data_IF_701709779714
#
_entry.id   IF_701709779714
#
_cell.length_a   1.000
_cell.length_b   1.000
_cell.length_c   1.000
_cell.angle_alpha   90.00
_cell.angle_beta   90.00
_cell.angle_gamma   90.00
#
_symmetry.space_group_name_H-M   'P 1'
#
loop_
_entity.id
_entity.type
_entity.pdbx_description
1 polymer ?
#
# COMPACT_ATOMS: atom_id res chain seq x y z
N UNK A 1 -18.57 -2.19 3.73
CA UNK A 1 -19.09 -2.04 2.39
C UNK A 1 -18.46 -3.13 1.49
N UNK A 2 -20.12 -3.56 0.43
CA UNK A 2 -19.39 -4.42 -0.82
C UNK A 2 -18.51 -3.93 -2.18
N UNK A 3 -16.87 -4.11 -2.15
CA UNK A 3 -16.30 -3.23 -3.27
C UNK A 3 -15.76 -2.30 -2.60
N UNK A 4 -14.55 -2.17 -3.26
CA UNK A 4 -13.28 -0.64 -3.14
C UNK A 4 -14.00 0.99 -3.77
N UNK A 5 -13.26 1.53 -3.72
CA UNK A 5 -13.51 2.58 -4.48
C UNK A 5 -13.71 2.53 -5.93
N UNK A 6 -12.52 1.85 -6.52
CA UNK A 6 -12.32 1.86 -7.92
C UNK A 6 -13.42 0.78 -8.14
N UNK A 7 -14.42 -0.19 -7.84
CA UNK A 7 -15.33 -0.66 -8.06
C UNK A 7 -16.22 -0.46 -7.82
N UNK A 8 -16.31 1.01 -7.45
CA UNK A 8 -17.58 2.17 -6.85
C UNK A 8 -17.82 2.84 -8.19
N UNK A 9 -16.86 3.50 -8.68
CA UNK A 9 -16.58 3.95 -9.57
C UNK A 9 -16.93 3.70 -11.16
N UNK A 10 -16.97 2.39 -11.12
CA UNK A 10 -17.01 1.25 -12.64
C UNK A 10 -18.61 1.00 -12.22
N UNK A 11 -19.02 0.68 -11.40
CA UNK A 11 -20.42 0.48 -10.60
C UNK A 11 -21.47 1.80 -10.89
N UNK A 12 -21.01 3.13 -10.59
CA UNK A 12 -21.96 4.37 -10.84
C UNK A 12 -21.71 4.58 -12.02
N UNK A 13 -21.05 4.24 -12.96
CA UNK A 13 -20.76 4.53 -14.49
C UNK A 13 -21.77 3.68 -15.44
N UNK A 14 -22.13 2.77 -14.61
CA UNK A 14 -23.00 1.53 -15.32
C UNK A 14 -24.71 1.84 -15.22
N UNK A 15 -25.36 2.32 -13.97
CA UNK A 15 -26.33 2.73 -13.31
C UNK A 15 -26.90 3.83 -14.36
N UNK A 16 -26.08 5.03 -13.96
CA UNK A 16 -26.79 5.60 -15.00
C UNK A 16 -25.34 7.31 -15.33
N UNK A 17 -25.09 7.61 -16.18
CA UNK A 17 -23.70 8.48 -16.80
C UNK A 17 -24.22 10.15 -16.52
N UNK A 18 -25.25 10.36 -16.30
CA UNK A 18 -26.17 11.69 -16.13
C UNK A 18 -25.90 11.63 -14.69
N UNK A 19 -25.90 11.13 -14.25
CA UNK A 19 -25.88 11.62 -12.10
C UNK A 19 -24.71 11.45 -11.87
N UNK A 20 -23.78 11.03 -12.84
CA UNK A 20 -22.29 10.57 -12.29
C UNK A 20 -21.51 12.20 -12.01
N UNK A 21 -20.70 12.71 -10.86
CA UNK A 21 -20.56 13.73 -11.19
C UNK A 21 -19.14 14.01 -12.01
N UNK A 22 -18.83 14.85 -12.69
CA UNK A 22 -17.80 15.14 -13.94
C UNK A 22 -16.53 14.31 -13.66
N UNK A 23 -15.77 14.23 -12.48
CA UNK A 23 -14.67 14.28 -11.93
C UNK A 23 -14.52 12.96 -11.86
N UNK A 24 -15.70 12.13 -11.80
CA UNK A 24 -15.76 10.09 -11.64
C UNK A 24 -15.91 10.33 -12.79
N UNK A 25 -16.44 10.61 -13.46
CA UNK A 25 -16.75 10.61 -15.19
C UNK A 25 -14.92 10.64 -15.69
N UNK A 26 -14.10 11.56 -15.66
CA UNK A 26 -12.48 11.50 -15.76
C UNK A 26 -11.58 10.75 -15.30
N UNK A 27 -12.01 10.54 -13.78
CA UNK A 27 -11.37 8.87 -13.21
C UNK A 27 -11.91 7.85 -14.18
N UNK A 28 -13.22 7.71 -13.98
CA UNK A 28 -13.44 6.08 -14.80
C UNK A 28 -13.08 6.19 -16.34
N UNK A 29 -12.83 7.49 -16.44
CA UNK A 29 -12.18 7.23 -18.38
C UNK A 29 -10.35 7.10 -18.49
N UNK A 30 -9.72 7.71 -17.43
CA UNK A 30 -8.47 7.48 -17.09
C UNK A 30 -8.07 6.51 -16.14
N UNK A 31 -8.92 5.44 -16.01
CA UNK A 31 -8.93 4.35 -15.34
C UNK A 31 -9.02 3.05 -16.45
N UNK A 32 -9.90 3.48 -17.18
CA UNK A 32 -9.87 2.72 -18.39
C UNK A 32 -8.93 2.81 -19.66
N UNK A 33 -8.02 4.21 -19.72
CA UNK A 33 -7.29 4.14 -20.61
C UNK A 33 -6.06 3.77 -19.97
N UNK A 34 -6.02 4.02 -18.82
CA UNK A 34 -4.48 3.84 -18.01
C UNK A 34 -4.13 2.09 -17.96
N UNK A 35 -5.16 1.09 -17.76
CA UNK A 35 -5.14 0.02 -17.77
C UNK A 35 -4.90 -0.91 -19.52
N UNK A 36 -5.22 -0.44 -20.29
CA UNK A 36 -5.47 -0.39 -21.72
C UNK A 36 -3.82 -0.03 -22.21
N UNK A 37 -3.23 1.23 -21.90
CA UNK A 37 -2.02 1.63 -22.40
C UNK A 37 -0.71 1.35 -21.56
N UNK A 38 -0.94 1.10 -20.40
CA UNK A 38 -0.43 0.11 -19.16
C UNK A 38 -0.29 -1.52 -19.19
N UNK A 39 -0.86 -1.73 -20.59
CA UNK A 39 -0.74 -3.22 -20.79
C UNK A 39 0.76 -4.03 -21.15
N UNK A 40 1.79 -3.09 -21.67
CA UNK A 40 3.07 -3.47 -21.39
C UNK A 40 4.18 -2.49 -21.11
N UNK A 41 4.66 -2.43 -20.31
CA UNK A 41 5.69 -1.57 -19.84
C UNK A 41 6.70 -2.44 -19.45
N UNK A 42 8.13 -1.45 -19.17
CA UNK A 42 9.43 -2.07 -19.30
C UNK A 42 9.70 -1.39 -17.55
N UNK A 43 10.24 -2.43 -16.74
CA UNK A 43 10.01 -2.17 -14.92
C UNK A 43 11.78 -2.23 -14.94
N UNK A 44 11.58 -1.00 -14.43
CA UNK A 44 13.34 -0.54 -14.00
C UNK A 44 13.40 -0.75 -12.56
N UNK A 45 14.44 -1.30 -12.08
CA UNK A 45 14.35 -1.87 -10.79
C UNK A 45 15.33 -1.37 -10.38
N UNK A 46 15.00 0.45 -9.10
CA UNK A 46 15.81 0.90 -9.30
C UNK A 46 17.09 0.95 -8.56
N UNK A 47 18.50 1.76 -9.24
CA UNK A 47 19.74 1.03 -8.94
C UNK A 47 20.03 1.48 -7.58
N UNK A 48 20.25 0.32 -6.75
CA UNK A 48 20.53 0.52 -5.10
C UNK A 48 21.78 1.56 -4.96
N UNK A 49 21.08 2.75 -4.53
CA UNK A 49 22.06 3.26 -4.13
C UNK A 49 22.54 3.05 -3.50
N UNK A 50 23.77 2.83 -3.41
CA UNK A 50 25.00 2.64 -2.46
C UNK A 50 25.17 3.91 -1.04
N UNK A 51 24.41 3.82 -0.62
CA UNK A 51 23.95 5.02 1.02
C UNK A 51 24.50 3.92 1.76
N UNK A 52 25.65 4.22 1.82
CA UNK A 52 26.46 3.24 3.00
C UNK A 52 25.91 2.74 4.09
N UNK A 53 26.37 1.66 4.31
CA UNK A 53 25.64 0.46 4.66
C UNK A 53 25.88 0.87 6.51
N UNK A 54 24.25 1.32 6.62
CA UNK A 54 23.84 1.26 8.00
C UNK A 54 22.28 0.86 7.97
N UNK A 55 22.40 -0.06 8.82
CA UNK A 55 21.25 -0.90 8.71
C UNK A 55 19.96 -0.55 9.08
N UNK A 56 18.70 -0.75 8.22
CA UNK A 56 17.36 -1.45 8.68
C UNK A 56 16.87 -1.87 7.49
N UNK A 57 16.58 -3.29 7.63
CA UNK A 57 15.67 -4.08 7.40
C UNK A 57 14.37 -3.55 6.26
N UNK A 58 13.54 -4.68 5.57
CA UNK A 58 13.58 -6.05 5.78
C UNK A 58 12.86 -6.69 4.35
N UNK A 59 13.77 -6.59 3.18
CA UNK A 59 13.24 -7.21 2.44
C UNK A 59 14.24 -7.56 1.15
N UNK A 60 15.52 -6.76 1.49
CA UNK A 60 16.58 -7.52 0.04
C UNK A 60 17.80 -8.38 0.36
N UNK A 61 17.61 -9.15 2.09
CA UNK A 61 18.76 -10.27 2.12
C UNK A 61 18.91 -11.38 1.54
N UNK A 62 18.07 -12.31 0.99
CA UNK A 62 18.32 -13.36 0.45
C UNK A 62 18.36 -14.05 -0.87
N UNK A 63 19.38 -12.70 -1.87
CA UNK A 63 20.31 -13.07 -3.13
C UNK A 63 21.50 -12.33 -2.91
N UNK A 64 22.23 -13.17 -1.80
CA UNK A 64 23.54 -12.67 -2.04
C UNK A 64 24.45 -14.24 -2.15
N UNK A 65 24.00 -14.64 -3.30
CA UNK A 65 25.75 -15.86 -3.41
C UNK A 65 26.55 -15.54 -3.42
N UNK A 66 27.38 -15.92 -2.38
CA UNK A 66 28.38 -15.72 -2.22
C UNK A 66 29.22 -16.69 -3.30
N UNK A 67 30.11 -15.97 -4.96
CA UNK A 67 30.95 -16.49 -5.85
C UNK A 67 32.24 -15.90 -5.57
N UNK A 68 33.30 -16.37 -5.03
CA UNK A 68 34.29 -16.05 -4.90
C UNK A 68 35.16 -16.01 -6.14
N UNK A 69 35.54 -14.82 -7.32
CA UNK A 69 36.52 -14.54 -8.20
C UNK A 69 37.09 -13.26 -8.28
N UNK A 70 38.33 -13.72 -7.93
CA UNK A 70 39.22 -12.95 -8.53
C UNK A 70 38.83 -11.67 -9.21
N UNK A 71 39.61 -10.41 -9.04
CA UNK A 71 39.61 -8.94 -9.34
C UNK A 71 40.45 -8.83 -10.48
N UNK A 72 39.80 -9.03 -11.71
CA UNK A 72 40.32 -8.61 -13.30
C UNK A 72 39.63 -7.23 -13.78
N UNK A 73 40.68 -5.86 -13.41
CA UNK A 73 40.42 -4.71 -13.60
C UNK A 73 39.88 -4.79 -15.37
N UNK A 74 38.34 -4.44 -15.37
CA UNK A 74 38.10 -4.60 -16.18
C UNK A 74 37.21 -3.16 -16.70
N UNK A 75 36.40 -2.22 -17.51
CA UNK A 75 36.11 -1.16 -18.39
C UNK A 75 34.89 -1.13 -17.50
N UNK A 76 34.41 0.28 -16.75
CA UNK A 76 33.10 0.76 -16.60
C UNK A 76 31.99 0.13 -17.29
N UNK A 77 31.35 -1.10 -17.54
CA UNK A 77 30.64 -1.68 -17.99
C UNK A 77 29.77 -1.30 -16.59
N UNK A 78 28.77 -0.48 -16.77
CA UNK A 78 27.31 -0.11 -15.81
C UNK A 78 26.82 -1.62 -15.99
N UNK A 79 27.01 -2.61 -15.00
CA UNK A 79 26.12 -3.98 -15.13
C UNK A 79 24.71 -3.81 -14.31
N UNK A 80 23.55 -2.83 -14.91
CA UNK A 80 22.79 -2.03 -14.68
C UNK A 80 21.60 -2.99 -15.59
N UNK A 81 20.85 -4.02 -14.69
CA UNK A 81 20.28 -5.11 -14.29
C UNK A 81 19.20 -4.91 -15.92
N UNK A 82 18.77 -5.88 -16.94
CA UNK A 82 18.09 -5.05 -17.80
C UNK A 82 16.50 -5.05 -17.63
N UNK A 83 15.65 -4.51 -17.61
CA UNK A 83 14.16 -3.85 -17.66
C UNK A 83 13.52 -5.12 -17.13
N UNK A 84 12.57 -5.03 -16.44
CA UNK A 84 12.12 -6.50 -16.71
C UNK A 84 10.45 -5.93 -17.34
N UNK A 85 10.11 -6.88 -18.28
CA UNK A 85 8.87 -6.17 -18.86
C UNK A 85 7.74 -6.79 -17.63
N UNK A 86 6.94 -5.80 -17.53
CA UNK A 86 5.70 -5.90 -16.92
C UNK A 86 4.50 -5.61 -17.38
N UNK A 87 3.43 -5.30 -16.75
CA UNK A 87 2.05 -4.55 -16.40
C UNK A 87 1.84 -4.08 -15.40
N UNK A 88 1.81 -2.85 -15.93
CA UNK A 88 0.84 -1.47 -14.84
C UNK A 88 -0.47 -1.57 -14.87
N UNK A 89 -1.12 -1.94 -13.98
CA UNK A 89 -2.62 -1.72 -13.60
C UNK A 89 -3.01 -1.10 -12.11
N UNK A 90 -4.38 -0.63 -12.62
CA UNK A 90 -4.89 0.15 -10.87
C UNK A 90 -5.73 -1.20 -10.68
N UNK A 91 -5.89 -1.83 -9.20
CA UNK A 91 -6.91 -2.19 -8.64
C UNK A 91 -7.14 -1.87 -7.18
N UNK A 92 -8.80 -2.40 -6.73
CA UNK A 92 -8.85 -1.99 -5.57
C UNK A 92 -8.00 -2.81 -4.75
N UNK A 93 -7.21 -2.53 -3.54
CA UNK A 93 -6.67 -3.23 -2.16
C UNK A 93 -7.42 -4.60 -1.93
N UNK A 94 -6.69 -5.91 -2.21
CA UNK A 94 -7.54 -6.90 -1.44
C UNK A 94 -7.53 -7.07 -0.35
N UNK A 95 -8.61 -7.40 1.00
CA UNK A 95 -8.37 -7.61 2.27
C UNK A 95 -6.86 -8.02 2.95
N UNK A 96 -6.18 -8.66 1.85
CA UNK A 96 -4.79 -9.17 2.60
C UNK A 96 -3.69 -8.22 2.14
N UNK A 97 -4.23 -6.66 1.55
CA UNK A 97 -3.09 -5.78 1.50
C UNK A 97 -2.80 -5.11 2.87
N UNK A 98 -1.94 -4.24 2.87
CA UNK A 98 -1.23 -3.84 4.47
C UNK A 98 -2.08 -2.97 5.57
N UNK A 99 -2.92 -2.30 5.05
CA UNK A 99 -3.60 -1.52 5.98
C UNK A 99 -5.04 -2.75 6.68
N UNK A 100 -5.33 -3.56 6.56
CA UNK A 100 -6.32 -4.17 7.48
C UNK A 100 -7.57 -3.84 7.98
N UNK A 101 -8.36 -2.93 6.86
CA UNK A 101 -9.18 -2.11 7.38
C UNK A 101 -10.63 -1.83 5.89
N UNK A 102 -9.82 -1.19 4.84
CA UNK A 102 -10.81 -0.79 3.83
C UNK A 102 -10.22 -0.77 2.58
N UNK A 103 -10.63 -1.54 1.16
CA UNK A 103 -10.28 -1.39 -0.03
C UNK A 103 -9.99 -0.03 -0.28
N UNK A 104 -8.45 0.19 -0.72
CA UNK A 104 -7.86 1.17 -1.54
C UNK A 104 -7.16 0.79 -2.50
N UNK A 105 -7.62 2.19 -3.58
CA UNK A 105 -7.01 1.99 -4.79
C UNK A 105 -5.10 1.63 -4.55
N UNK A 106 -4.96 0.88 -5.39
CA UNK A 106 -3.10 0.37 -5.63
C UNK A 106 -2.81 -0.03 -7.00
N UNK A 107 -1.73 1.07 -7.62
CA UNK A 107 -1.19 0.73 -8.75
C UNK A 107 -0.28 -0.37 -8.54
N UNK A 108 -0.43 -1.26 -8.97
CA UNK A 108 0.24 -2.74 -9.41
C UNK A 108 1.20 -2.85 -10.92
N UNK A 109 2.82 -3.14 -10.58
CA UNK A 109 3.58 -3.47 -11.42
C UNK A 109 3.57 -4.97 -11.05
N UNK A 110 3.00 -5.49 -12.64
CA UNK A 110 3.25 -7.16 -12.13
C UNK A 110 3.98 -7.45 -13.29
N UNK A 111 5.27 -8.58 -13.19
CA UNK A 111 6.22 -8.90 -14.31
C UNK A 111 5.28 -9.73 -15.17
N UNK A 112 5.58 -9.02 -16.76
CA UNK A 112 5.20 -10.39 -17.66
C UNK A 112 6.06 -11.66 -17.68
N UNK A 113 5.34 -13.13 -17.32
CA UNK A 113 5.82 -13.98 -17.96
C UNK A 113 6.60 -14.38 -18.76
N UNK A 114 8.23 -14.40 -18.78
CA UNK A 114 9.47 -14.30 -20.23
C UNK A 114 8.76 -15.57 -20.55
N UNK A 115 8.23 -15.15 -21.94
CA UNK A 115 7.74 -16.14 -22.54
C UNK A 115 9.09 -16.83 -23.52
N UNK A 116 9.74 -17.60 -23.15
CA UNK A 116 10.64 -18.39 -23.29
C UNK A 116 10.83 -18.36 -24.80
N UNK A 117 11.24 -17.64 -25.63
CA UNK A 117 11.01 -18.02 -26.77
C UNK A 117 12.19 -18.89 -27.27
N UNK A 118 11.01 -20.32 -27.17
CA UNK A 118 11.91 -21.64 -27.30
C UNK A 118 12.28 -20.65 -29.10
N UNK A 119 13.12 -20.17 -29.24
CA UNK A 119 14.04 -20.06 -31.20
C UNK A 119 13.88 -21.56 -31.54
N UNK A 120 12.97 -21.46 -32.48
CA UNK A 120 13.19 -22.61 -32.80
C UNK A 120 14.45 -22.76 -33.88
N UNK A 121 15.69 -23.89 -33.07
CA UNK A 121 16.51 -23.96 -33.52
C UNK A 121 16.04 -24.70 -35.03
N UNK A 122 16.93 -23.87 -35.87
CA UNK A 122 17.13 -24.62 -37.64
C UNK A 122 17.04 -26.01 -37.33
N UNK A 123 16.64 -27.54 -37.10
CA UNK A 123 16.82 -28.59 -37.07
C UNK A 123 17.78 -28.88 -38.51
N UNK A 124 18.79 -29.02 -38.22
CA UNK A 124 19.18 -29.47 -39.14
C UNK A 124 18.89 -30.89 -39.03
N UNK A 125 18.57 -31.31 -40.15
CA UNK A 125 17.86 -32.52 -40.74
C UNK A 125 18.95 -33.85 -41.21
N UNK A 126 18.67 -34.65 -39.83
CA UNK A 126 19.19 -36.23 -39.81
C UNK A 126 18.13 -37.20 -39.40
N UNK A 127 17.65 -37.99 -40.15
CA UNK A 127 17.15 -39.08 -40.14
C UNK A 127 16.77 -39.93 -38.82
N UNK A 128 16.43 -40.45 -38.34
CA UNK A 128 15.98 -41.75 -37.48
C UNK A 128 16.39 -42.08 -36.73
N UNK A 129 15.54 -41.86 -35.61
CA UNK A 129 16.04 -42.42 -34.55
C UNK A 129 14.77 -42.38 -33.15
N UNK A 130 14.64 -42.96 -32.17
CA UNK A 130 13.04 -43.28 -31.98
C UNK A 130 12.93 -42.85 -30.46
N UNK A 131 12.04 -41.95 -30.26
CA UNK A 131 11.74 -41.05 -29.30
C UNK A 131 11.47 -41.59 -27.81
N UNK A 132 12.50 -41.12 -27.26
CA UNK A 132 12.52 -40.74 -25.57
C UNK A 132 11.58 -39.36 -24.70
N UNK A 133 10.19 -39.82 -24.15
CA UNK A 133 9.79 -38.39 -23.68
C UNK A 133 9.60 -38.76 -22.18
N UNK A 134 10.91 -38.09 -21.78
CA UNK A 134 10.94 -37.69 -20.06
C UNK A 134 12.08 -36.71 -19.93
N UNK A 135 11.91 -35.44 -20.73
CA UNK A 135 12.15 -34.31 -20.07
C UNK A 135 11.68 -33.94 -18.97
N UNK A 136 11.30 -34.09 -18.26
CA UNK A 136 11.03 -32.93 -16.72
C UNK A 136 11.38 -31.68 -16.77
N UNK A 137 9.80 -30.96 -17.26
CA UNK A 137 10.06 -29.80 -17.06
C UNK A 137 10.05 -29.31 -15.64
N UNK A 138 11.03 -29.22 -15.19
CA UNK A 138 11.47 -28.19 -14.43
C UNK A 138 10.76 -26.86 -14.38
N UNK A 139 9.97 -26.60 -13.93
CA UNK A 139 9.00 -25.45 -13.89
C UNK A 139 10.19 -24.27 -12.66
N UNK A 140 10.97 -23.89 -13.04
CA UNK A 140 12.09 -22.79 -11.92
C UNK A 140 10.89 -22.32 -11.64
N UNK A 141 10.00 -22.30 -10.80
CA UNK A 141 9.34 -20.99 -10.17
C UNK A 141 10.05 -19.78 -9.54
N UNK A 142 10.17 -18.93 -10.76
CA UNK A 142 10.37 -17.77 -10.89
C UNK A 142 9.20 -17.11 -10.22
N UNK A 143 10.07 -16.79 -8.51
CA UNK A 143 8.83 -16.00 -8.02
C UNK A 143 8.64 -14.56 -8.47
N UNK A 144 7.35 -14.32 -8.95
CA UNK A 144 7.18 -13.35 -9.32
C UNK A 144 6.93 -12.21 -8.20
N UNK A 145 7.81 -11.26 -8.14
CA UNK A 145 7.62 -10.18 -7.47
C UNK A 145 6.77 -9.03 -8.26
N UNK A 146 5.70 -9.11 -7.03
CA UNK A 146 4.33 -7.79 -7.45
C UNK A 146 4.71 -6.59 -6.55
N UNK A 147 5.24 -5.08 -7.36
CA UNK A 147 4.78 -4.27 -6.70
C UNK A 147 3.79 -3.61 -6.67
N UNK A 148 2.74 -3.65 -4.99
CA UNK A 148 1.83 -2.68 -5.16
C UNK A 148 2.35 -1.29 -4.93
N UNK A 149 1.50 -0.24 -4.88
CA UNK A 149 1.87 1.43 -4.62
C UNK A 149 0.85 1.81 -4.18
N UNK A 150 0.21 1.97 -3.22
CA UNK A 150 -0.85 2.93 -2.69
C UNK A 150 -1.19 4.15 -3.45
N UNK A 151 -2.46 4.31 -4.32
CA UNK A 151 -2.64 5.63 -4.89
C UNK A 151 -1.95 6.64 -3.78
N UNK A 152 -2.34 6.92 -2.12
CA UNK A 152 -2.36 8.15 -1.22
C UNK A 152 -1.04 8.27 -0.83
N UNK A 153 -0.01 7.14 -1.31
CA UNK A 153 1.06 7.45 -1.30
C UNK A 153 1.96 7.89 -2.58
N UNK A 154 1.46 7.98 -2.90
CA UNK A 154 1.96 9.02 -4.67
C UNK A 154 1.91 9.83 -3.85
N UNK A 155 3.02 11.03 -3.97
CA UNK A 155 3.69 12.69 -4.13
C UNK A 155 3.01 13.52 -5.25
N UNK A 156 3.97 12.31 -6.30
CA UNK A 156 4.33 13.06 -8.12
C UNK A 156 4.71 12.26 -9.14
N UNK A 157 4.62 12.66 -10.13
CA UNK A 157 4.67 11.50 -11.10
C UNK A 157 5.81 12.75 -11.89
N UNK A 158 7.04 11.69 -12.44
CA UNK A 158 8.08 13.14 -13.06
C UNK A 158 8.30 12.10 -14.29
N UNK A 159 8.38 12.63 -15.27
CA UNK A 159 9.08 12.37 -16.48
C UNK A 159 10.65 13.06 -16.61
N UNK A 160 11.63 11.65 -16.37
CA UNK A 160 12.57 12.10 -16.94
C UNK A 160 13.36 11.96 -18.17
N UNK A 161 13.43 11.56 -19.17
CA UNK A 161 13.41 10.83 -20.10
C UNK A 161 11.96 10.82 -21.38
N UNK A 162 12.15 11.05 -22.40
CA UNK A 162 10.66 10.59 -23.31
C UNK A 162 9.86 9.76 -23.07
N UNK A 163 10.00 8.67 -22.86
CA UNK A 163 10.08 7.67 -22.75
C UNK A 163 9.63 6.93 -21.13
N UNK A 164 10.46 7.67 -20.22
CA UNK A 164 10.65 7.43 -18.89
C UNK A 164 9.76 8.00 -18.10
N UNK A 165 8.91 7.32 -17.46
CA UNK A 165 8.31 7.61 -16.37
C UNK A 165 8.44 7.38 -14.48
N UNK A 166 9.06 8.30 -14.10
CA UNK A 166 9.07 8.14 -12.11
C UNK A 166 7.99 8.06 -11.45
N UNK A 167 8.01 7.09 -10.98
CA UNK A 167 6.97 7.38 -9.63
C UNK A 167 7.40 6.98 -8.27
N UNK A 168 6.91 8.49 -6.95
CA UNK A 168 7.66 9.10 -6.25
C UNK A 168 6.49 9.27 -5.16
N UNK A 169 6.58 8.42 -4.02
CA UNK A 169 5.97 8.23 -3.21
C UNK A 169 6.48 8.76 -1.61
N UNK A 170 5.64 8.95 -0.31
CA UNK A 170 5.70 8.83 0.52
C UNK A 170 6.83 7.83 1.35
N UNK A 171 7.62 8.67 2.27
CA UNK A 171 8.92 7.09 2.76
C UNK A 171 7.92 6.96 4.24
N UNK A 172 7.15 5.74 4.15
CA UNK A 172 6.62 5.34 5.27
C UNK A 172 7.32 4.87 6.35
N UNK A 173 8.59 4.68 5.91
CA UNK A 173 9.57 3.97 6.50
C UNK A 173 10.62 5.08 7.68
N UNK A 174 10.73 6.48 6.78
CA UNK A 174 11.59 7.27 6.85
C UNK A 174 10.98 7.70 8.82
N UNK A 175 12.21 7.48 9.47
CA UNK A 175 12.32 7.70 10.93
C UNK A 175 12.75 9.18 11.24
N UNK A 176 12.94 10.00 10.12
CA UNK A 176 13.61 10.97 10.35
C UNK A 176 12.70 12.43 10.31
N UNK A 177 12.59 13.08 11.18
CA UNK A 177 11.32 13.84 11.35
C UNK A 177 12.06 15.39 9.49
N UNK A 178 13.33 15.31 9.44
CA UNK A 178 13.64 16.17 8.76
C UNK A 178 14.21 15.86 7.62
N UNK A 179 14.04 14.51 7.29
CA UNK A 179 14.40 13.73 5.78
C UNK A 179 13.78 14.11 4.85
N UNK A 180 13.85 14.94 3.51
CA UNK A 180 13.11 14.08 2.09
C UNK A 180 12.15 13.28 2.25
N UNK A 181 10.78 13.39 3.00
CA UNK A 181 9.60 12.34 2.89
C UNK A 181 9.50 11.82 1.43
N UNK A 182 10.09 12.01 0.54
CA UNK A 182 10.26 11.58 -0.86
C UNK A 182 10.81 9.94 -1.59
N UNK A 183 10.19 9.09 -1.82
CA UNK A 183 11.10 8.15 -2.14
C UNK A 183 10.74 7.84 -3.32
N UNK A 184 11.67 7.46 -4.14
CA UNK A 184 11.45 6.93 -5.97
C UNK A 184 11.27 5.55 -5.63
N UNK A 185 9.74 5.08 -5.93
CA UNK A 185 9.49 4.03 -6.08
C UNK A 185 9.08 2.70 -7.01
N UNK A 186 9.15 3.35 -8.13
CA UNK A 186 9.29 3.02 -9.21
C UNK A 186 9.58 3.70 -10.72
N UNK A 187 10.44 3.06 -11.50
CA UNK A 187 10.53 3.56 -12.62
C UNK A 187 10.40 2.73 -14.27
N UNK A 188 9.46 3.74 -15.04
CA UNK A 188 8.93 2.80 -15.61
C UNK A 188 9.13 3.65 -17.40
N UNK A 189 9.51 3.12 -17.99
CA UNK A 189 9.18 3.38 -19.58
C UNK A 189 8.70 2.41 -20.29
N UNK A 190 8.20 3.01 -21.23
CA UNK A 190 7.27 3.09 -22.46
C UNK A 190 7.39 2.80 -23.93
N UNK A 191 6.51 2.17 -24.83
CA UNK A 191 7.12 2.02 -26.03
C UNK A 191 7.34 3.76 -27.04
N UNK A 192 6.61 4.68 -26.41
CA UNK A 192 6.79 5.64 -27.03
C UNK A 192 6.10 7.07 -25.72
N UNK A 193 6.75 8.16 -26.46
CA UNK A 193 6.47 9.31 -25.69
C UNK A 193 5.45 9.88 -24.97
N UNK A 194 4.34 8.76 -26.18
CA UNK A 194 2.75 10.27 -26.37
C UNK A 194 1.94 8.99 -25.30
N UNK A 195 2.54 7.55 -25.53
CA UNK A 195 1.84 6.36 -24.32
C UNK A 195 2.03 6.96 -22.86
N UNK A 196 3.74 7.47 -22.81
CA UNK A 196 3.77 8.11 -21.19
C UNK A 196 3.12 9.18 -20.60
N UNK A 197 3.19 10.66 -22.06
CA UNK A 197 1.94 11.39 -21.17
C UNK A 197 0.97 10.99 -21.17
N UNK A 198 0.19 10.28 -22.17
CA UNK A 198 -1.12 9.65 -21.62
C UNK A 198 -1.59 9.09 -19.88
N UNK A 199 -0.35 8.28 -20.07
CA UNK A 199 -0.41 7.45 -18.56
C UNK A 199 0.04 8.31 -17.87
N UNK A 200 0.74 9.34 -17.97
CA UNK A 200 1.42 10.31 -16.55
C UNK A 200 0.08 11.48 -16.13
N UNK A 201 -0.45 11.22 -17.63
CA UNK A 201 -2.01 12.09 -17.30
C UNK A 201 -3.50 11.28 -16.53
N UNK A 202 -3.14 10.17 -16.81
CA UNK A 202 -4.56 9.41 -15.95
C UNK A 202 -4.24 9.40 -15.03
N UNK A 203 -2.36 8.93 -14.76
CA UNK A 203 -2.38 8.81 -13.02
C UNK A 203 -2.54 10.26 -12.21
N UNK A 204 -2.44 10.95 -12.99
CA UNK A 204 -2.72 12.32 -12.19
C UNK A 204 -3.82 12.89 -11.70
N UNK A 205 -4.83 12.25 -12.72
CA UNK A 205 -6.09 12.62 -12.75
C UNK A 205 -6.64 11.19 -11.62
N UNK A 206 -5.90 10.11 -11.82
CA UNK A 206 -6.53 9.36 -10.64
C UNK A 206 -6.31 8.93 -9.31
N UNK A 207 -4.93 9.55 -9.00
CA UNK A 207 -4.29 10.48 -7.54
C UNK A 207 -5.24 11.61 -7.14
N UNK A 208 -5.36 12.52 -8.03
CA UNK A 208 -5.92 13.88 -7.45
C UNK A 208 -7.59 13.36 -7.22
N UNK A 209 -8.50 12.02 -7.82
CA UNK A 209 -9.48 12.22 -7.81
C UNK A 209 -9.38 11.17 -6.35
N UNK A 210 -8.31 10.49 -6.40
CA UNK A 210 -8.46 9.59 -4.53
C UNK A 210 -7.97 10.51 -3.64
N UNK A 211 -7.43 11.56 -3.58
CA UNK A 211 -7.09 12.85 -2.47
C UNK A 211 -8.98 13.10 -2.41
N UNK A 212 -9.22 13.49 -3.09
CA UNK A 212 -10.65 14.34 -2.98
C UNK A 212 -11.55 13.16 -2.23
N UNK A 213 -11.59 12.21 -2.19
CA UNK A 213 -12.38 11.48 -2.02
C UNK A 213 -12.37 10.52 -0.33
N UNK A 214 -10.39 10.55 -0.38
CA UNK A 214 -10.15 10.37 1.31
C UNK A 214 -10.37 11.98 2.30
N UNK A 215 -11.48 11.82 3.13
CA UNK A 215 -11.57 12.56 4.16
C UNK A 215 -9.83 13.17 4.14
N UNK A 216 -10.03 14.46 4.92
CA UNK A 216 -8.55 14.82 5.59
C UNK A 216 -8.25 13.46 6.65
N UNK A 217 -7.65 12.57 6.32
CA UNK A 217 -7.14 11.56 7.86
C UNK A 217 -5.97 12.34 7.38
N UNK A 218 -6.07 13.19 8.17
CA UNK A 218 -4.98 13.91 9.04
C UNK A 218 -3.63 13.28 8.83
N UNK A 219 -2.95 12.93 7.88
CA UNK A 219 -1.56 12.15 7.89
C UNK A 219 -0.44 13.20 7.80
N UNK A 220 -0.64 14.34 8.55
CA UNK A 220 0.71 15.15 8.97
C UNK A 220 0.11 15.49 10.32
N UNK A 221 -0.61 14.68 10.57
CA UNK A 221 0.03 14.45 12.37
C UNK A 221 1.40 13.37 12.16
N UNK A 222 2.17 13.84 12.61
CA UNK A 222 3.79 13.23 13.10
C UNK A 222 3.64 11.75 13.77
N UNK A 223 4.46 11.35 13.91
CA UNK A 223 4.23 10.04 14.92
C UNK A 223 3.77 10.23 16.32
N UNK A 224 4.11 11.52 16.73
CA UNK A 224 3.27 12.43 17.74
C UNK A 224 1.81 12.40 18.15
N UNK A 225 1.00 12.31 16.73
CA UNK A 225 -0.97 12.29 16.19
C UNK A 225 -0.57 10.92 17.24
N UNK A 226 -0.43 9.54 16.47
CA UNK A 226 -0.54 8.55 17.11
C UNK A 226 -0.34 8.44 18.60
N UNK A 227 1.20 8.83 19.44
CA UNK A 227 1.27 8.78 20.45
C UNK A 227 -0.15 9.62 21.32
N UNK A 228 -0.57 11.05 20.42
CA UNK A 228 -1.45 11.81 21.27
C UNK A 228 -2.51 10.56 21.20
N UNK A 229 -3.15 10.29 20.12
CA UNK A 229 -4.14 9.20 20.21
C UNK A 229 -4.41 7.91 20.98
N UNK A 230 -3.33 7.36 21.46
CA UNK A 230 -2.68 6.41 22.27
C UNK A 230 -2.71 7.00 23.57
N UNK A 231 -2.04 8.33 23.85
CA UNK A 231 -2.74 8.65 25.52
C UNK A 231 -3.70 9.63 26.22
N UNK A 232 -4.77 9.87 24.46
CA UNK A 232 -5.95 9.96 24.79
C UNK A 232 -7.01 9.44 25.20
N UNK A 233 -6.97 7.60 24.39
CA UNK A 233 -7.14 6.79 24.56
C UNK A 233 -6.46 5.94 25.77
N UNK A 234 -6.14 6.17 26.34
CA UNK A 234 -5.01 5.89 27.74
C UNK A 234 -6.13 6.42 29.09
N UNK A 235 -5.86 8.11 28.81
CA UNK A 235 -7.11 8.87 29.84
C UNK A 235 -8.24 8.59 29.88
N UNK A 236 -9.03 8.43 28.99
CA UNK A 236 -10.45 8.36 28.83
C UNK A 236 -10.44 6.36 29.56
N UNK A 237 -9.58 5.98 29.51
CA UNK A 237 -9.37 3.86 29.85
C UNK A 237 -9.45 4.52 31.34
N UNK A 238 -8.30 5.05 31.93
CA UNK A 238 -7.93 5.70 33.12
C UNK A 238 -9.38 6.57 34.35
N UNK A 239 -10.02 7.54 33.09
CA UNK A 239 -11.55 7.98 33.86
C UNK A 239 -12.51 6.97 33.89
N UNK A 240 -12.72 5.98 33.16
CA UNK A 240 -13.73 5.31 32.96
C UNK A 240 -13.58 4.03 34.25
N UNK A 241 -12.31 4.18 34.49
CA UNK A 241 -11.14 2.79 35.69
C UNK A 241 -11.74 3.35 36.90
N UNK A 242 -11.38 4.35 37.30
CA UNK A 242 -11.27 5.72 38.39
C UNK A 242 -13.07 5.84 38.33
N UNK A 243 -13.73 6.03 37.82
CA UNK A 243 -15.34 6.25 37.63
C UNK A 243 -16.17 4.54 37.94
N UNK A 244 -15.64 3.55 37.81
CA UNK A 244 -16.07 2.55 38.07
C UNK A 244 -15.69 2.15 39.48
N UNK A 245 -14.46 2.41 39.97
CA UNK A 245 -14.18 2.01 41.51
C UNK A 245 -14.58 2.55 42.12
N UNK A 246 -14.64 4.32 41.75
CA UNK A 246 -15.97 4.96 43.03
C UNK A 246 -17.18 4.80 43.04
N UNK A 247 -17.55 4.42 42.10
CA UNK A 247 -19.22 3.70 42.45
C UNK A 247 -19.46 2.33 43.11
N UNK A 248 -18.47 1.34 42.79
CA UNK A 248 -18.03 0.34 43.68
C UNK A 248 -17.99 0.87 45.36
N UNK A 249 -17.03 1.83 45.40
CA UNK A 249 -17.19 2.31 46.75
C UNK A 249 -18.37 2.35 47.31
N UNK A 250 -18.77 3.31 46.66
CA UNK A 250 -20.28 4.23 47.20
C UNK A 250 -21.51 3.48 47.32
N UNK A 251 -20.97 2.23 46.81
CA UNK A 251 -22.62 0.35 46.99
C UNK A 251 -21.87 0.14 48.10
N UNK A 252 -20.20 -0.04 48.36
CA UNK A 252 -19.96 -0.40 49.55
C UNK A 252 -20.08 -0.47 50.59
N UNK A 253 -20.14 1.17 50.83
CA UNK A 253 -20.58 2.02 51.97
C UNK A 253 -21.99 2.58 52.13
N UNK A 254 -22.70 2.18 51.27
CA UNK A 254 -24.42 1.88 51.36
C UNK A 254 -24.39 0.27 51.96
N UNK A 255 -23.68 -0.16 51.29
CA UNK A 255 -24.05 -1.89 51.85
C UNK A 255 -23.45 -2.13 53.15
N UNK A 256 -22.49 -1.10 53.63
CA UNK A 256 -21.92 -1.60 55.22
C UNK A 256 -22.62 -0.77 56.10
N UNK A 257 -23.50 0.10 55.79
CA UNK A 257 -24.43 0.97 56.23
C UNK A 257 -25.42 0.68 56.51
N UNK A 258 -26.35 -0.52 55.60
CA UNK A 258 -27.01 -1.55 55.31
C UNK A 258 -27.37 -2.31 56.81
N UNK A 259 -25.94 -2.75 56.36
CA UNK A 259 -25.55 -4.31 57.36
C UNK A 259 -25.18 -3.82 58.85
N UNK A 260 -25.32 -2.45 59.08
CA UNK A 260 -24.74 -2.15 60.75
C UNK A 260 -26.18 -1.73 60.96
N UNK A 261 -27.37 -2.03 60.95
CA UNK A 261 -28.75 -2.15 61.57
C UNK A 261 -29.11 -0.59 62.17
N UNK A 262 -28.87 0.63 61.42
CA UNK A 262 -29.34 1.59 61.56
C UNK A 262 -30.17 2.05 60.69
N UNK A 263 -30.76 1.60 59.55
CA UNK A 263 -31.22 2.02 58.65
C UNK A 263 -33.23 2.78 58.82
N UNK A 264 -33.31 2.31 60.07
CA UNK A 264 -34.69 2.94 60.45
C UNK A 264 -34.13 4.48 61.02
N UNK A 265 -32.91 4.76 61.55
CA UNK A 265 -32.73 6.26 62.40
C UNK A 265 -32.39 6.89 61.44
N UNK A 266 -31.77 6.89 60.44
CA UNK A 266 -31.65 8.03 59.36
C UNK A 266 -32.95 8.78 58.56
N UNK A 267 -33.64 7.78 58.28
CA UNK A 267 -35.23 7.94 57.54
C UNK A 267 -36.06 8.99 58.88
N UNK A 268 -36.17 8.34 59.95
CA UNK A 268 -36.61 8.92 61.17
C UNK A 268 -35.58 10.53 61.33
N UNK A 269 -34.22 11.04 61.41
CA UNK A 269 -33.73 11.84 61.34
C UNK A 269 -33.95 13.07 60.28
N UNK A 270 -34.62 12.42 58.67
CA UNK A 270 -34.38 13.01 58.01
C UNK A 270 -35.94 13.94 58.15
N UNK A 271 -36.92 12.91 58.40
CA UNK A 271 -38.42 13.24 58.73
C UNK A 271 -38.76 14.26 59.80
N UNK A 272 -37.75 14.14 60.52
CA UNK A 272 -38.22 14.88 61.63
C UNK A 272 -37.35 16.65 61.72
N UNK A 273 -36.31 16.59 59.95
CA UNK A 273 -35.79 17.56 60.19
C UNK A 273 -36.78 19.14 59.13
N UNK A 274 -37.72 18.02 58.74
CA UNK A 274 -38.78 18.40 57.52
C UNK A 274 -40.23 18.63 58.08
N UNK A 275 -40.02 18.80 58.75
CA UNK A 275 -41.47 19.22 60.33
C UNK A 275 -40.80 20.59 60.87
N UNK A 276 -40.25 21.72 60.44
CA UNK A 276 -39.99 22.21 61.32
C UNK A 276 -40.22 23.53 59.94
#
# INVERSE_FOLDING_TARGET
MVGGPLFTLRLWGLFCPCIQKDEDKSARQSLMQLNELGGRVDWHTSPKRNVGAVATGFVQSLFGGRSSSTTSISQSHTDEKPPTPAQLRLVDATKDSINWGEPYPELQLIPLPQTSQQQPQPDDAVAGGPVSPLGGLMKQNAMSYQLDIPLHHIVKIESIEPTMLVIITKDVHSTNENAPTEKEAARISFPSSDTRDAVSLDLKVLVEWNKQRQPEIEEDMPATGIRQRAQKAAHFAKREIEMREKKREREKRKSQHMQGGAGLKYTAMAMANQSK
#
